data_IF_318340108568
#
_entry.id   IF_318340108568
#
_cell.length_a   1.000
_cell.length_b   1.000
_cell.length_c   1.000
_cell.angle_alpha   90.00
_cell.angle_beta   90.00
_cell.angle_gamma   90.00
#
_symmetry.space_group_name_H-M   'P 1'
#
loop_
_entity.id
_entity.type
_entity.pdbx_description
1 polymer ?
#
# COMPACT_ATOMS: atom_id res chain seq x y z
N UNK A 1 9.04 5.12 -8.28
CA UNK A 1 9.36 6.65 -8.29
C UNK A 1 11.10 6.91 -9.03
N UNK A 2 11.13 8.27 -9.45
CA UNK A 2 12.68 8.01 -9.68
C UNK A 2 12.75 9.55 -9.56
N UNK A 3 11.80 10.52 -8.31
CA UNK A 3 12.76 11.54 -8.09
C UNK A 3 11.78 12.06 -7.23
N UNK A 4 12.63 13.25 -6.39
CA UNK A 4 11.44 13.74 -5.07
C UNK A 4 12.34 15.31 -4.83
N UNK A 5 11.75 16.00 -3.88
CA UNK A 5 12.31 17.41 -3.39
C UNK A 5 13.48 17.70 -2.75
N UNK A 6 13.83 16.43 -2.37
CA UNK A 6 14.70 16.50 -0.70
C UNK A 6 14.73 16.72 0.21
N UNK A 7 13.80 17.88 0.33
CA UNK A 7 13.32 19.52 1.20
C UNK A 7 12.26 19.31 1.87
N UNK A 8 11.20 18.11 1.49
CA UNK A 8 10.18 18.50 2.73
C UNK A 8 9.97 17.71 3.31
N UNK A 9 8.86 17.87 4.62
CA UNK A 9 8.67 16.74 5.89
C UNK A 9 8.93 15.41 5.06
N UNK A 10 8.09 15.03 4.29
CA UNK A 10 7.98 13.83 4.05
C UNK A 10 9.16 13.40 3.38
N UNK A 11 10.28 14.22 2.95
CA UNK A 11 11.39 13.69 2.26
C UNK A 11 11.84 13.33 3.26
N UNK A 12 12.18 14.02 4.34
CA UNK A 12 13.10 13.95 5.51
C UNK A 12 12.70 12.48 6.23
N UNK A 13 11.51 12.36 6.48
CA UNK A 13 10.94 11.07 7.25
C UNK A 13 11.08 9.87 6.16
N UNK A 14 11.65 10.20 5.13
CA UNK A 14 11.39 8.55 3.92
C UNK A 14 10.31 8.28 3.62
N UNK A 15 9.56 9.39 3.98
CA UNK A 15 8.27 9.31 2.44
C UNK A 15 8.23 9.87 1.44
N UNK A 16 9.23 9.47 0.35
CA UNK A 16 8.98 10.06 -0.74
C UNK A 16 8.01 9.91 -1.87
N UNK A 17 7.73 8.80 -1.84
CA UNK A 17 6.08 8.51 -2.03
C UNK A 17 4.84 9.74 -1.84
N UNK A 18 5.09 10.26 -0.59
CA UNK A 18 3.91 11.31 -0.27
C UNK A 18 4.68 12.67 -0.04
N UNK A 19 5.96 13.18 -1.32
CA UNK A 19 6.47 14.30 -1.59
C UNK A 19 5.24 14.76 -2.67
N UNK A 20 5.39 15.90 -2.72
CA UNK A 20 4.18 16.79 -3.60
C UNK A 20 5.01 17.20 -4.64
N UNK A 21 5.98 17.12 -5.16
CA UNK A 21 7.17 17.13 -6.26
C UNK A 21 7.55 15.75 -6.54
N UNK A 22 7.13 14.70 -6.18
CA UNK A 22 7.43 13.41 -6.62
C UNK A 22 7.35 13.38 -8.31
N UNK A 23 8.66 12.57 -9.00
CA UNK A 23 8.57 12.18 -10.50
C UNK A 23 8.37 10.42 -10.61
N UNK A 24 7.53 10.43 -10.84
CA UNK A 24 6.38 9.15 -11.59
C UNK A 24 8.19 8.37 -12.27
N UNK A 25 7.73 7.12 -12.61
CA UNK A 25 9.04 6.27 -12.69
C UNK A 25 8.89 6.27 -14.37
N UNK A 26 7.09 6.44 -15.00
CA UNK A 26 7.08 6.97 -16.40
C UNK A 26 6.12 7.74 -16.56
N UNK A 27 6.20 8.68 -17.65
CA UNK A 27 4.98 9.81 -17.93
C UNK A 27 5.33 11.19 -16.83
N UNK A 28 5.98 11.31 -16.08
CA UNK A 28 6.61 12.44 -15.47
C UNK A 28 7.37 13.19 -16.27
N UNK A 29 7.94 14.22 -15.79
CA UNK A 29 9.32 14.98 -16.17
C UNK A 29 10.07 14.86 -15.38
N UNK A 30 11.35 14.57 -15.68
CA UNK A 30 12.73 15.01 -14.94
C UNK A 30 13.14 15.55 -14.54
N UNK A 31 14.22 15.62 -14.25
CA UNK A 31 15.17 17.12 -13.78
C UNK A 31 15.45 17.65 -14.76
N UNK A 32 15.87 16.93 -15.98
CA UNK A 32 16.27 17.64 -17.43
C UNK A 32 15.03 18.30 -18.32
N UNK A 33 14.69 18.16 -17.98
CA UNK A 33 13.19 18.08 -18.47
C UNK A 33 12.42 17.60 -19.61
N UNK A 34 13.37 16.38 -20.10
CA UNK A 34 12.87 14.88 -20.48
C UNK A 34 11.45 14.23 -20.27
N UNK A 35 10.89 12.87 -20.61
CA UNK A 35 10.05 12.69 -20.13
C UNK A 35 10.67 11.33 -19.74
N UNK A 36 10.24 11.02 -18.42
CA UNK A 36 10.92 9.74 -17.74
C UNK A 36 9.79 8.49 -18.47
N UNK A 37 11.00 7.58 -18.69
CA UNK A 37 10.21 6.33 -19.60
C UNK A 37 10.66 5.17 -18.57
N UNK A 38 9.46 4.11 -18.28
CA UNK A 38 9.50 2.86 -17.34
C UNK A 38 10.30 1.65 -18.16
N UNK A 39 10.53 0.76 -17.11
CA UNK A 39 11.32 -0.40 -17.21
C UNK A 39 10.87 -1.39 -18.97
N UNK A 40 10.08 -0.81 -19.66
CA UNK A 40 9.87 -2.00 -20.69
C UNK A 40 10.60 -1.51 -21.90
N UNK A 41 11.83 -1.80 -21.41
CA UNK A 41 13.12 -1.15 -22.19
C UNK A 41 14.41 -2.38 -21.85
N UNK A 42 15.01 -2.05 -22.40
CA UNK A 42 16.42 -2.99 -22.46
C UNK A 42 17.56 -2.48 -21.32
N UNK A 43 17.41 -1.13 -21.19
CA UNK A 43 18.23 -0.25 -19.94
C UNK A 43 17.53 0.66 -19.49
N UNK A 44 17.75 0.52 -18.44
CA UNK A 44 17.29 1.58 -17.26
C UNK A 44 18.45 2.55 -16.88
N UNK A 45 18.10 3.68 -16.48
CA UNK A 45 19.03 4.60 -15.50
C UNK A 45 18.16 5.45 -14.71
N UNK A 46 18.64 5.63 -13.12
CA UNK A 46 18.18 5.76 -12.17
C UNK A 46 18.59 6.25 -10.70
N UNK A 47 18.73 7.38 -10.18
CA UNK A 47 19.48 7.97 -9.42
C UNK A 47 19.02 7.41 -8.27
N UNK A 48 20.36 6.94 -7.65
CA UNK A 48 21.23 5.82 -6.66
C UNK A 48 20.37 5.49 -5.31
N UNK A 49 19.07 6.97 -5.06
CA UNK A 49 18.20 6.87 -3.89
C UNK A 49 17.54 5.86 -3.88
N UNK A 50 16.80 5.48 -5.52
CA UNK A 50 15.83 5.20 -5.73
C UNK A 50 15.98 3.47 -6.07
N UNK A 51 17.55 3.08 -6.45
CA UNK A 51 17.92 1.40 -6.82
C UNK A 51 17.60 1.45 -5.16
N UNK A 52 17.26 -0.24 -5.22
CA UNK A 52 16.71 -0.78 -4.24
C UNK A 52 17.66 -2.40 -4.82
N UNK A 53 18.49 -2.50 -3.76
CA UNK A 53 19.43 -3.65 -3.52
C UNK A 53 18.62 -5.17 -3.91
N UNK A 54 18.68 -6.03 -4.84
CA UNK A 54 17.76 -7.06 -4.79
C UNK A 54 18.45 -8.56 -3.62
N UNK A 55 18.06 -9.35 -2.81
CA UNK A 55 18.66 -9.97 -1.94
C UNK A 55 19.16 -11.44 -3.11
N UNK A 56 20.32 -11.65 -2.99
CA UNK A 56 21.38 -12.94 -3.59
C UNK A 56 20.04 -14.47 -3.74
N UNK A 57 19.38 -14.36 -2.93
CA UNK A 57 18.57 -15.47 -2.58
C UNK A 57 16.97 -15.54 -2.59
N UNK A 58 16.51 -14.17 -3.59
CA UNK A 58 15.51 -14.16 -3.97
C UNK A 58 15.51 -13.80 -5.58
N UNK A 59 14.61 -14.86 -6.45
CA UNK A 59 14.78 -14.76 -7.46
C UNK A 59 14.13 -13.34 -8.19
N UNK A 60 14.98 -12.96 -9.32
CA UNK A 60 14.59 -11.99 -9.86
C UNK A 60 12.82 -11.02 -10.73
N UNK A 61 12.60 -12.45 -11.09
CA UNK A 61 11.61 -12.29 -11.61
C UNK A 61 10.39 -12.34 -10.98
N UNK A 62 10.59 -12.86 -9.02
CA UNK A 62 9.49 -12.85 -8.46
C UNK A 62 9.64 -11.52 -7.33
N UNK A 63 10.87 -10.84 -7.73
CA UNK A 63 11.12 -9.63 -6.93
C UNK A 63 10.67 -8.72 -7.44
N UNK A 64 10.62 -8.50 -8.95
CA UNK A 64 9.95 -7.54 -9.69
C UNK A 64 8.51 -7.06 -9.14
N UNK A 65 7.33 -7.51 -8.87
CA UNK A 65 6.26 -7.60 -8.21
C UNK A 65 5.97 -6.97 -7.09
N UNK A 66 7.05 -7.36 -5.90
CA UNK A 66 7.72 -6.73 -4.60
C UNK A 66 8.00 -4.81 -4.60
N UNK A 67 8.12 -4.73 -6.07
CA UNK A 67 8.66 -3.27 -5.85
C UNK A 67 7.55 -2.26 -5.80
N UNK A 68 6.51 -2.73 -6.43
CA UNK A 68 5.51 -2.25 -6.43
C UNK A 68 4.23 -2.79 -5.93
N UNK A 69 3.47 -4.13 -5.90
CA UNK A 69 2.51 -4.27 -4.88
C UNK A 69 2.59 -4.76 -3.87
N UNK A 70 3.71 -5.43 -4.16
CA UNK A 70 4.76 -6.28 -1.89
C UNK A 70 4.43 -4.45 -1.13
N UNK A 71 5.38 -3.74 -1.97
CA UNK A 71 5.40 -2.42 -0.93
C UNK A 71 4.23 -1.28 -0.97
N UNK A 72 3.54 -1.80 -1.66
CA UNK A 72 1.61 -1.07 -1.62
C UNK A 72 0.81 -1.81 -0.22
N UNK A 73 1.15 -3.07 -0.11
CA UNK A 73 0.40 -4.37 0.45
C UNK A 73 1.53 -4.42 1.99
N UNK A 74 2.62 -3.73 2.64
CA UNK A 74 3.63 -4.25 3.18
C UNK A 74 3.82 -2.52 3.92
N UNK A 75 3.28 -1.18 3.25
CA UNK A 75 3.73 -0.26 3.90
C UNK A 75 2.29 -0.14 4.94
N UNK A 76 0.80 -0.40 4.31
CA UNK A 76 0.13 0.23 5.24
C UNK A 76 -0.06 -1.31 6.80
N UNK A 77 0.28 -2.40 6.28
CA UNK A 77 0.30 -3.52 7.28
C UNK A 77 1.65 -2.85 8.68
N UNK A 78 2.47 -2.57 7.89
CA UNK A 78 3.03 -1.81 9.20
C UNK A 78 3.08 -0.44 9.83
N UNK A 79 2.46 0.39 9.17
CA UNK A 79 2.50 1.95 9.22
C UNK A 79 0.85 1.79 10.55
N UNK A 80 -0.05 0.60 9.79
CA UNK A 80 -1.58 1.06 10.86
C UNK A 80 -1.23 -0.18 12.13
N UNK A 81 0.00 -0.80 11.94
CA UNK A 81 0.20 -2.03 13.11
C UNK A 81 -0.61 -3.50 13.43
N UNK A 82 -1.13 -3.73 11.52
CA UNK A 82 -1.59 -4.80 11.39
C UNK A 82 -0.52 -5.73 10.90
N UNK A 83 0.59 -5.51 10.99
CA UNK A 83 1.70 -6.73 11.18
C UNK A 83 2.32 -7.52 12.31
N UNK A 84 1.05 -7.51 13.50
CA UNK A 84 1.16 -7.94 14.66
C UNK A 84 1.11 -9.18 14.37
N UNK A 85 1.78 -10.54 15.29
CA UNK A 85 1.04 -12.23 15.49
C UNK A 85 -0.93 -11.85 15.99
N UNK A 86 -1.44 -13.13 15.01
CA UNK A 86 -2.69 -13.23 15.54
C UNK A 86 -3.86 -12.37 15.63
N UNK A 87 -3.50 -11.36 14.86
CA UNK A 87 -4.13 -9.91 14.20
C UNK A 87 -5.41 -10.70 13.54
N UNK A 88 -6.63 -10.49 13.25
CA UNK A 88 -7.45 -10.89 12.48
C UNK A 88 -7.90 -10.31 11.12
N UNK A 89 -6.94 -10.10 10.03
CA UNK A 89 -7.03 -9.30 8.88
C UNK A 89 -7.86 -9.94 7.67
N UNK A 90 -8.55 -9.32 7.60
CA UNK A 90 -9.72 -8.88 6.28
C UNK A 90 -9.08 -8.34 4.94
N UNK A 91 -9.33 -9.20 3.75
CA UNK A 91 -8.80 -9.05 2.49
C UNK A 91 -9.55 -9.07 1.57
N UNK A 92 -9.68 -7.69 0.96
CA UNK A 92 -11.28 -7.57 0.05
C UNK A 92 -10.23 -7.09 -1.50
N UNK A 93 -10.81 -8.56 -2.15
CA UNK A 93 -10.59 -8.19 -3.83
C UNK A 93 -9.29 -9.03 -3.55
N UNK A 94 -9.46 -10.16 -4.21
CA UNK A 94 -8.08 -11.10 -4.54
C UNK A 94 -7.66 -11.09 -5.91
N UNK A 95 -7.39 -9.55 -6.05
CA UNK A 95 -6.26 -9.58 -7.42
C UNK A 95 -4.61 -9.70 -7.24
N UNK A 96 -4.04 -8.80 -7.90
CA UNK A 96 -2.37 -8.63 -7.90
C UNK A 96 -2.32 -8.58 -6.23
N UNK A 97 -2.86 -7.24 -5.65
CA UNK A 97 -2.21 -6.78 -4.09
C UNK A 97 -3.13 -7.69 -3.08
N UNK A 98 -4.43 -8.55 -3.75
CA UNK A 98 -5.00 -9.44 -2.50
C UNK A 98 -4.03 -10.16 -2.42
N UNK A 99 -3.44 -10.90 -3.27
CA UNK A 99 -2.89 -12.03 -3.77
C UNK A 99 -1.55 -12.02 -2.38
N UNK A 100 -0.57 -10.65 -2.72
CA UNK A 100 -0.14 -10.25 -1.52
C UNK A 100 -0.31 -9.92 -0.19
N UNK A 101 -1.29 -9.05 0.04
CA UNK A 101 -2.03 -9.36 1.17
C UNK A 101 -1.78 -10.69 2.09
N UNK A 102 -2.41 -11.51 1.61
CA UNK A 102 -2.87 -13.21 1.99
C UNK A 102 -1.62 -13.31 2.39
N UNK A 103 -0.63 -13.29 1.79
CA UNK A 103 1.36 -13.76 1.97
C UNK A 103 1.70 -13.00 2.87
N UNK A 104 1.55 -11.62 3.02
CA UNK A 104 2.10 -11.09 4.05
C UNK A 104 1.52 -11.03 5.63
N UNK A 105 0.37 -10.96 5.74
CA UNK A 105 -0.80 -11.32 6.26
C UNK A 105 -0.20 -12.67 7.22
N UNK A 106 -0.24 -13.78 6.28
CA UNK A 106 0.40 -15.10 6.81
C UNK A 106 1.74 -14.95 7.58
N UNK A 107 2.48 -14.56 6.81
CA UNK A 107 4.22 -14.25 7.11
C UNK A 107 4.25 -13.85 8.29
N UNK A 108 3.31 -12.39 8.86
CA UNK A 108 3.44 -11.71 9.78
C UNK A 108 2.79 -12.83 10.84
N UNK A 109 1.83 -13.87 10.71
CA UNK A 109 1.22 -14.82 11.73
C UNK A 109 -0.53 -14.51 11.93
N UNK A 110 -0.92 -13.02 11.00
CA UNK A 110 -2.10 -12.97 11.12
C UNK A 110 -3.42 -13.92 10.69
N UNK A 111 -4.34 -14.11 11.30
CA UNK A 111 -5.09 -14.83 10.78
C UNK A 111 -6.32 -14.37 10.12
N UNK A 112 -6.48 -14.81 8.51
CA UNK A 112 -7.30 -14.92 7.30
C UNK A 112 -8.82 -15.53 7.84
N UNK A 113 -9.63 -14.85 8.56
CA UNK A 113 -10.92 -15.08 8.78
C UNK A 113 -11.62 -14.04 8.46
N UNK A 114 -13.08 -14.91 7.91
CA UNK A 114 -14.57 -13.91 7.68
C UNK A 114 -15.40 -14.21 8.16
N UNK A 115 -15.40 -13.50 9.54
CA UNK A 115 -16.83 -13.55 10.40
C UNK A 115 -17.11 -11.86 10.69
N UNK A 116 -18.35 -11.89 11.06
CA UNK A 116 -18.66 -10.23 11.23
C UNK A 116 -18.19 -10.41 12.36
N UNK A 117 -17.93 -8.76 13.17
CA UNK A 117 -17.54 -7.98 14.04
C UNK A 117 -16.40 -8.66 14.54
N UNK A 118 -15.09 -9.55 14.33
CA UNK A 118 -14.19 -9.88 14.22
C UNK A 118 -12.89 -9.62 13.96
N UNK A 119 -12.99 -8.83 12.81
CA UNK A 119 -11.52 -8.27 12.37
C UNK A 119 -10.97 -6.66 13.31
N UNK A 120 -9.42 -7.04 13.47
CA UNK A 120 -8.65 -6.14 13.60
C UNK A 120 -8.29 -5.46 12.25
N UNK A 121 -8.34 -5.66 11.53
CA UNK A 121 -8.15 -4.92 10.54
C UNK A 121 -8.96 -5.29 9.27
N UNK A 122 -8.78 -4.58 8.13
CA UNK A 122 -9.11 -4.88 6.83
C UNK A 122 -8.44 -4.01 5.69
N UNK A 123 -7.47 -4.20 4.69
CA UNK A 123 -7.31 -4.03 3.51
C UNK A 123 -8.11 -4.50 2.54
N UNK A 124 -8.32 -3.13 1.75
CA UNK A 124 -9.21 -2.36 0.56
C UNK A 124 -8.13 -3.00 -0.69
N UNK A 125 -8.49 -4.09 -1.29
CA UNK A 125 -7.91 -3.23 -2.98
C UNK A 125 -8.90 -3.83 -3.88
N UNK A 126 -9.99 -3.30 -3.87
CA UNK A 126 -10.78 -3.12 -4.72
C UNK A 126 -10.64 -1.61 -5.45
N UNK A 127 -9.97 -1.45 -6.90
CA UNK A 127 -10.13 -0.67 -7.59
C UNK A 127 -11.59 -0.20 -8.26
N UNK A 128 -12.27 -0.58 -7.65
CA UNK A 128 -14.04 -0.21 -8.04
C UNK A 128 -14.67 0.31 -7.41
N UNK A 129 -16.05 0.56 -7.05
CA UNK A 129 -17.07 1.34 -6.49
C UNK A 129 -17.72 0.20 -5.57
N UNK A 130 -17.89 0.28 -4.15
CA UNK A 130 -18.25 -0.92 -3.51
C UNK A 130 -18.70 -0.47 -2.43
N UNK A 131 -19.85 -1.18 -1.64
CA UNK A 131 -20.13 -0.76 -0.17
C UNK A 131 -19.37 -0.87 0.72
N UNK A 132 -19.02 0.44 1.37
CA UNK A 132 -18.15 0.41 2.85
C UNK A 132 -19.47 -0.38 4.43
N UNK A 133 -20.03 -0.70 3.79
CA UNK A 133 -21.27 -0.93 4.69
C UNK A 133 -21.05 -1.86 5.62
N UNK A 134 -20.57 -2.87 4.81
CA UNK A 134 -20.68 -4.21 5.12
C UNK A 134 -19.70 -4.51 5.69
N UNK A 135 -17.93 -3.80 5.05
CA UNK A 135 -17.13 -3.88 5.58
C UNK A 135 -16.50 -3.09 7.17
N UNK A 136 -17.29 -2.08 7.00
CA UNK A 136 -17.78 -1.27 8.30
C UNK A 136 -18.27 -2.60 9.71
N UNK A 137 -19.30 -3.58 8.97
CA UNK A 137 -20.10 -4.35 10.15
C UNK A 137 -18.60 -5.11 10.72
N UNK A 138 -17.86 -5.58 9.68
CA UNK A 138 -16.29 -6.71 10.22
C UNK A 138 -15.75 -5.92 10.90
N UNK A 139 -15.75 -5.19 10.95
CA UNK A 139 -14.33 -4.29 12.35
C UNK A 139 -14.94 -4.45 13.73
N UNK A 140 -13.67 -4.54 14.36
CA UNK A 140 -14.01 -4.43 15.93
C UNK A 140 -14.12 -2.89 16.31
N UNK A 141 -14.72 -2.50 17.71
CA UNK A 141 -14.24 -1.07 17.84
C UNK A 141 -13.24 -0.84 18.05
N UNK A 142 -12.66 0.59 17.85
CA UNK A 142 -11.20 1.01 16.92
C UNK A 142 -10.18 0.67 16.22
N UNK A 143 -11.09 -0.02 15.32
CA UNK A 143 -10.31 -0.68 14.12
C UNK A 143 -10.23 -0.24 13.12
N UNK A 144 -9.46 -0.76 11.75
CA UNK A 144 -8.90 0.17 10.60
C UNK A 144 -9.66 -0.47 9.19
N UNK A 145 -10.39 0.40 8.68
CA UNK A 145 -10.52 0.22 7.25
C UNK A 145 -9.40 0.55 5.98
N UNK A 146 -8.42 -0.03 5.58
CA UNK A 146 -7.71 0.72 4.74
C UNK A 146 -7.70 0.48 3.36
N UNK A 147 -7.77 1.43 3.21
CA UNK A 147 -7.68 1.79 1.61
C UNK A 147 -6.85 1.24 0.75
N UNK A 148 -6.15 0.69 -0.13
CA UNK A 148 -5.04 0.68 -1.36
C UNK A 148 -5.59 0.59 -2.70
N UNK A 149 -6.80 0.25 -2.97
CA UNK A 149 -7.66 0.47 -4.46
C UNK A 149 -7.69 1.78 -4.81
N UNK A 150 -7.29 2.17 -6.23
CA UNK A 150 -7.43 3.49 -6.79
C UNK A 150 -9.21 3.02 -7.60
N UNK A 151 -9.89 3.91 -6.67
CA UNK A 151 -11.06 4.20 -7.05
C UNK A 151 -11.15 5.68 -8.45
N UNK A 152 -12.07 6.08 -8.72
CA UNK A 152 -12.44 6.97 -9.85
C UNK A 152 -13.29 7.73 -9.50
N UNK A 153 -14.29 7.40 -8.59
CA UNK A 153 -16.06 7.24 -8.18
C UNK A 153 -15.63 7.52 -6.51
N UNK A 154 -16.33 8.91 -6.15
CA UNK A 154 -16.25 8.86 -4.70
C UNK A 154 -16.85 7.67 -3.70
N UNK A 155 -16.29 6.74 -2.66
CA UNK A 155 -17.02 6.43 -1.85
C UNK A 155 -17.97 6.44 -1.40
N UNK A 156 -19.05 5.67 -0.99
CA UNK A 156 -20.40 6.74 0.03
C UNK A 156 -20.10 5.77 1.82
N UNK A 157 -19.93 7.02 2.08
CA UNK A 157 -19.14 6.92 3.71
C UNK A 157 -20.37 6.35 4.86
N UNK A 158 -20.70 5.73 5.73
CA UNK A 158 -21.73 5.31 6.23
C UNK A 158 -20.90 6.41 8.14
N UNK A 159 -21.63 7.62 8.17
CA UNK A 159 -20.25 8.08 8.89
C UNK A 159 -21.23 7.70 10.41
N UNK A 160 -22.50 7.16 10.82
CA UNK A 160 -22.64 6.28 11.95
C UNK A 160 -21.79 5.12 12.07
N UNK A 161 -21.62 4.48 11.22
CA UNK A 161 -21.00 3.19 12.01
C UNK A 161 -19.63 3.71 12.66
N UNK A 162 -19.03 5.06 12.17
CA UNK A 162 -17.53 5.22 12.07
C UNK A 162 -17.71 6.18 13.74
N UNK A 163 -18.60 6.70 13.83
CA UNK A 163 -18.90 7.53 15.19
C UNK A 163 -19.32 5.90 16.00
N UNK A 164 -20.19 5.11 16.24
CA UNK A 164 -20.76 4.23 16.61
C UNK A 164 -19.64 3.00 17.33
N UNK A 165 -18.31 2.99 16.48
CA UNK A 165 -17.01 1.87 16.86
C UNK A 165 -16.07 2.97 16.79
N UNK A 166 -16.25 4.05 17.10
CA UNK A 166 -14.72 4.72 16.64
C UNK A 166 -13.48 4.79 15.77
N UNK A 167 -14.49 4.09 14.71
CA UNK A 167 -13.66 3.30 13.54
C UNK A 167 -13.01 4.26 12.57
N UNK A 168 -11.81 3.65 11.88
CA UNK A 168 -10.80 4.99 11.17
C UNK A 168 -11.16 3.98 9.67
N UNK A 169 -11.25 5.59 8.77
CA UNK A 169 -11.30 4.94 7.54
C UNK A 169 -9.40 5.49 6.93
N UNK A 170 -8.48 4.46 6.71
CA UNK A 170 -7.54 4.99 6.14
C UNK A 170 -7.04 5.02 4.57
N UNK A 171 -6.14 5.70 4.15
CA UNK A 171 -5.80 5.25 2.97
C UNK A 171 -4.06 4.77 2.72
N UNK A 172 -3.53 4.12 2.18
CA UNK A 172 -1.91 4.08 1.86
C UNK A 172 -1.55 3.92 0.26
N UNK A 173 -0.56 4.86 0.01
CA UNK A 173 0.05 4.60 -1.74
C UNK A 173 1.28 4.53 -1.72
N UNK A 174 1.54 3.28 -1.97
CA UNK A 174 3.06 2.89 -2.75
C UNK A 174 3.68 2.63 -1.18
N UNK A 175 5.38 2.84 -0.61
CA UNK A 175 5.69 2.99 0.36
C UNK A 175 6.89 4.14 0.45
N UNK A 176 7.76 3.98 1.12
CA UNK A 176 8.89 4.73 0.99
C UNK A 176 10.21 4.21 0.57
N UNK A 177 11.15 4.83 0.04
CA UNK A 177 12.33 3.63 -0.31
C UNK A 177 12.82 3.14 0.58
N UNK A 178 13.43 3.83 2.38
CA UNK A 178 13.72 3.01 3.51
C UNK A 178 12.64 1.77 3.91
N UNK A 179 11.37 1.75 3.63
CA UNK A 179 10.57 0.61 3.80
C UNK A 179 10.69 -0.63 2.59
N UNK A 180 11.62 -0.71 1.93
CA UNK A 180 11.97 -2.03 0.50
C UNK A 180 12.78 -2.05 1.00
N UNK A 181 13.92 -1.51 1.93
CA UNK A 181 15.01 -2.08 1.90
C UNK A 181 15.50 -2.95 3.11
#
# INVERSE_FOLDING_TARGET
MVGFCHSCNSCTNNLENYCPKLIATYGGKYYDGTVTYGGFSDTMVVDEHFVIRIPHNLPLDTAAPLLCVGITMYSPLRFYGLDKPDLHIGVVGLGGLGHFAVKFDKAMGAKVIVINGTLDGIIDTVSAQHPLLPLLGLLKTHEKLILVGALEKPLKLPAFLLLQGRKIIGGSLIGGIRETQ
#
